data_IF_860956446972
#
_entry.id   IF_860956446972
#
_cell.length_a   1.000
_cell.length_b   1.000
_cell.length_c   1.000
_cell.angle_alpha   90.00
_cell.angle_beta   90.00
_cell.angle_gamma   90.00
#
_symmetry.space_group_name_H-M   'P 1'
#
loop_
_entity.id
_entity.type
_entity.pdbx_description
1 polymer ?
#
# COMPACT_ATOMS: atom_id res chain seq x y z
N UNK A 1 37.01 11.81 49.84
CA UNK A 1 36.02 11.30 48.57
C UNK A 1 35.81 12.52 48.07
N UNK A 2 36.21 13.23 46.76
CA UNK A 2 35.47 13.44 45.93
C UNK A 2 34.13 13.17 45.70
N UNK A 3 33.20 13.52 45.86
CA UNK A 3 32.01 13.51 45.13
C UNK A 3 32.02 14.27 43.93
N UNK A 4 31.83 13.46 42.20
CA UNK A 4 32.15 13.52 41.40
C UNK A 4 30.68 14.45 41.22
N UNK A 5 30.88 16.11 41.32
CA UNK A 5 29.85 16.81 40.74
C UNK A 5 30.17 16.88 39.45
N UNK A 6 29.31 15.91 38.51
CA UNK A 6 28.89 15.72 37.50
C UNK A 6 27.64 16.90 37.29
N UNK A 7 28.47 17.76 36.69
CA UNK A 7 27.07 18.54 36.09
C UNK A 7 25.81 18.45 35.76
N UNK A 8 24.47 18.57 36.28
CA UNK A 8 23.64 18.45 35.55
C UNK A 8 23.31 18.97 34.11
N UNK A 9 23.85 20.00 34.06
CA UNK A 9 23.98 20.13 32.12
C UNK A 9 25.28 18.87 31.59
N UNK A 10 25.71 18.76 32.04
CA UNK A 10 27.00 17.51 31.22
C UNK A 10 26.02 16.24 31.48
N UNK A 11 24.99 16.11 32.14
CA UNK A 11 24.58 15.20 31.98
C UNK A 11 23.18 14.63 31.22
N UNK A 12 22.47 16.11 30.94
CA UNK A 12 21.68 16.25 30.19
C UNK A 12 21.91 16.28 28.91
N UNK A 13 23.14 16.81 28.62
CA UNK A 13 23.43 16.90 27.11
C UNK A 13 24.14 15.82 27.07
N UNK A 14 24.37 14.76 27.65
CA UNK A 14 24.72 13.22 26.99
C UNK A 14 23.29 12.46 26.91
N UNK A 15 22.51 12.30 27.86
CA UNK A 15 21.20 11.87 27.29
C UNK A 15 20.53 12.39 26.09
N UNK A 16 20.35 13.98 26.18
CA UNK A 16 20.14 14.03 24.30
C UNK A 16 21.17 13.81 23.40
N UNK A 17 22.12 13.99 23.40
CA UNK A 17 22.58 13.10 22.60
C UNK A 17 22.71 11.89 22.22
N UNK A 18 22.13 11.06 23.26
CA UNK A 18 22.23 9.74 23.32
C UNK A 18 20.56 9.14 22.66
N UNK A 19 19.42 10.15 23.08
CA UNK A 19 18.00 10.37 22.65
C UNK A 19 17.84 10.85 21.18
N UNK A 20 18.97 11.67 20.84
CA UNK A 20 19.30 11.70 19.07
C UNK A 20 19.70 10.74 18.57
N UNK A 21 21.34 10.36 19.20
CA UNK A 21 21.36 9.20 18.22
C UNK A 21 20.57 7.55 18.14
N UNK A 22 19.64 7.37 19.43
CA UNK A 22 19.04 6.89 19.18
C UNK A 22 17.25 6.71 18.35
N UNK A 23 16.93 7.86 18.20
CA UNK A 23 16.32 8.83 17.23
C UNK A 23 16.75 8.23 15.58
N UNK A 24 18.02 8.57 15.42
CA UNK A 24 18.67 8.25 14.18
C UNK A 24 18.68 6.72 13.64
N UNK A 25 19.09 5.87 14.49
CA UNK A 25 19.21 4.37 14.26
C UNK A 25 17.95 4.20 14.21
N UNK A 26 17.21 4.30 14.91
CA UNK A 26 15.60 3.38 15.09
C UNK A 26 15.26 4.23 13.49
N UNK A 27 15.39 5.83 12.94
CA UNK A 27 14.77 5.90 11.67
C UNK A 27 15.68 5.27 10.36
N UNK A 28 16.71 5.31 11.01
CA UNK A 28 17.55 3.79 9.75
C UNK A 28 17.10 2.71 9.50
N UNK A 29 16.49 1.71 10.77
CA UNK A 29 16.17 0.36 10.91
C UNK A 29 14.78 0.60 9.83
N UNK A 30 13.84 1.52 10.56
CA UNK A 30 12.73 2.25 9.50
C UNK A 30 13.00 1.87 8.16
N UNK A 31 14.06 2.77 7.72
CA UNK A 31 14.40 3.00 6.38
C UNK A 31 14.51 1.61 5.36
N UNK A 32 15.38 1.02 6.49
CA UNK A 32 16.00 -0.48 5.47
C UNK A 32 14.82 -1.10 5.50
N UNK A 33 14.15 -1.36 6.68
CA UNK A 33 12.77 -2.17 6.38
C UNK A 33 12.10 -1.53 5.63
N UNK A 34 11.46 -0.41 5.15
CA UNK A 34 10.34 -0.16 4.05
C UNK A 34 11.39 -0.35 2.58
N UNK A 35 12.90 -0.50 2.62
CA UNK A 35 13.61 -0.71 1.53
C UNK A 35 13.57 -2.08 0.95
N UNK A 36 13.84 -2.88 2.02
CA UNK A 36 13.60 -4.42 2.00
C UNK A 36 11.88 -4.85 1.40
N UNK A 37 11.04 -4.19 1.87
CA UNK A 37 9.63 -4.19 1.63
C UNK A 37 9.51 -3.75 0.12
N UNK A 38 9.85 -2.70 0.07
CA UNK A 38 10.05 -1.99 -1.41
C UNK A 38 10.23 -3.32 -2.38
N UNK A 39 11.09 -3.89 -2.39
CA UNK A 39 11.88 -5.14 -3.08
C UNK A 39 11.28 -6.33 -3.09
N UNK A 40 10.45 -6.82 -2.29
CA UNK A 40 9.63 -7.73 -1.71
C UNK A 40 8.25 -7.61 -2.66
N UNK A 41 7.74 -6.48 -2.35
CA UNK A 41 6.58 -5.81 -3.09
C UNK A 41 6.71 -6.11 -4.94
N UNK A 42 7.77 -5.22 -5.81
CA UNK A 42 8.58 -4.64 -6.50
C UNK A 42 8.79 -6.85 -7.37
N UNK A 43 9.28 -7.55 -6.66
CA UNK A 43 10.37 -8.59 -7.21
C UNK A 43 8.89 -10.19 -6.96
N UNK A 44 8.07 -9.65 -6.16
CA UNK A 44 6.82 -10.38 -5.66
C UNK A 44 6.68 -11.68 -6.57
N UNK A 45 6.74 -12.53 -6.57
CA UNK A 45 6.88 -13.95 -6.99
C UNK A 45 5.27 -14.78 -7.68
N UNK A 46 4.17 -13.88 -7.32
CA UNK A 46 2.85 -14.10 -8.09
C UNK A 46 2.27 -15.53 -7.30
N UNK A 47 2.69 -16.01 -6.38
CA UNK A 47 2.40 -17.16 -5.41
C UNK A 47 0.92 -17.27 -4.61
N UNK A 48 1.02 -16.26 -3.55
CA UNK A 48 -0.34 -16.14 -2.57
C UNK A 48 0.01 -14.44 -2.85
N UNK A 49 -1.16 -14.08 -3.00
CA UNK A 49 -2.12 -12.40 -2.81
C UNK A 49 -2.01 -11.83 -1.63
N UNK A 50 -1.98 -12.98 -0.21
CA UNK A 50 -1.56 -12.27 0.94
C UNK A 50 -0.37 -11.96 1.89
N UNK A 51 0.63 -12.49 1.01
CA UNK A 51 2.19 -12.10 1.31
C UNK A 51 2.03 -10.86 0.89
N UNK A 52 1.88 -10.20 -0.46
CA UNK A 52 1.47 -8.98 -1.26
C UNK A 52 0.96 -8.34 -0.30
N UNK A 53 0.08 -8.38 0.30
CA UNK A 53 -0.99 -7.59 0.86
C UNK A 53 -0.28 -7.75 2.53
N UNK A 54 -0.05 -8.48 3.03
CA UNK A 54 1.06 -8.36 4.45
C UNK A 54 2.41 -7.12 4.29
N UNK A 55 2.58 -7.15 3.53
CA UNK A 55 4.52 -6.26 2.36
C UNK A 55 3.16 -5.09 2.66
N UNK A 56 2.88 -5.16 1.50
CA UNK A 56 2.02 -3.65 1.49
C UNK A 56 1.29 -2.85 2.51
N UNK A 57 0.58 -3.43 4.00
CA UNK A 57 0.02 -3.18 4.89
C UNK A 57 1.38 -2.86 5.86
N UNK A 58 2.38 -3.50 6.23
CA UNK A 58 3.30 -3.23 6.75
C UNK A 58 4.44 -1.79 6.63
N UNK A 59 4.55 -1.91 5.02
CA UNK A 59 4.56 -0.79 4.61
C UNK A 59 4.20 0.54 4.49
N UNK A 60 3.07 0.69 4.56
CA UNK A 60 1.76 1.33 4.58
C UNK A 60 1.83 2.16 5.65
N UNK A 61 2.25 1.23 7.23
CA UNK A 61 2.13 1.46 8.28
C UNK A 61 3.50 2.19 8.86
N UNK A 62 4.44 1.92 8.18
CA UNK A 62 5.67 2.38 8.48
C UNK A 62 6.16 3.89 8.05
N UNK A 63 5.20 4.51 6.67
CA UNK A 63 5.54 5.21 5.91
C UNK A 63 4.08 6.49 6.63
N UNK A 64 2.95 6.13 6.79
CA UNK A 64 2.18 6.76 7.57
C UNK A 64 3.05 7.28 9.40
N UNK A 65 3.53 6.07 9.92
CA UNK A 65 3.80 6.40 11.52
C UNK A 65 5.18 7.37 11.31
N UNK A 66 6.42 7.10 10.51
CA UNK A 66 7.39 7.76 11.03
C UNK A 66 7.39 8.68 9.77
N UNK A 67 6.58 9.02 8.43
CA UNK A 67 7.15 9.66 7.74
C UNK A 67 5.94 10.55 7.16
N UNK A 68 4.97 10.22 7.80
CA UNK A 68 3.40 10.90 7.38
C UNK A 68 3.14 10.97 5.76
N UNK A 69 3.97 9.41 5.01
CA UNK A 69 3.63 9.82 3.35
C UNK A 69 2.82 8.18 3.29
N UNK A 70 1.60 8.61 2.12
CA UNK A 70 1.05 7.46 1.53
C UNK A 70 1.85 6.90 0.39
N UNK A 71 1.63 5.88 0.76
CA UNK A 71 1.95 4.44 0.09
C UNK A 71 2.23 4.01 -1.59
N UNK A 72 1.20 5.44 -2.02
CA UNK A 72 1.21 5.47 -3.23
C UNK A 72 1.80 6.61 -4.06
N UNK A 73 2.49 7.80 -3.17
CA UNK A 73 3.12 8.46 -3.22
C UNK A 73 4.71 7.92 -4.01
N UNK A 74 4.65 6.75 -2.61
CA UNK A 74 6.44 6.01 -2.46
C UNK A 74 6.31 4.93 -3.65
N UNK A 75 5.45 3.91 -4.01
CA UNK A 75 5.66 3.06 -4.77
C UNK A 75 4.74 2.93 -5.93
N UNK A 76 4.94 2.78 -7.05
CA UNK A 76 4.31 2.82 -8.48
C UNK A 76 3.29 1.05 -8.36
N UNK A 77 2.38 1.53 -8.03
CA UNK A 77 1.42 0.03 -7.82
C UNK A 77 1.35 -0.50 -9.51
N UNK A 78 1.77 0.25 -10.51
CA UNK A 78 1.48 -0.41 -11.96
C UNK A 78 2.76 -1.05 -11.75
N UNK A 79 3.96 -0.95 -11.05
CA UNK A 79 4.84 -2.06 -11.73
C UNK A 79 4.99 -2.94 -10.99
N UNK A 80 3.85 -3.48 -10.09
CA UNK A 80 3.86 -4.33 -8.89
C UNK A 80 3.33 -5.83 -10.77
N UNK A 81 4.32 -7.33 -10.28
CA UNK A 81 4.01 -8.13 -10.99
C UNK A 81 2.21 -8.50 -10.95
N UNK A 82 1.80 -9.21 -11.99
CA UNK A 82 0.70 -9.92 -11.70
C UNK A 82 0.03 -10.13 -13.42
N UNK A 83 -0.76 -11.13 -12.90
CA UNK A 83 -2.04 -11.29 -14.53
C UNK A 83 -2.04 -10.16 -14.81
N UNK A 84 -2.18 -9.93 -16.31
CA UNK A 84 -2.89 -8.90 -17.25
C UNK A 84 -4.35 -8.20 -16.50
N UNK A 85 -4.52 -7.07 -16.27
CA UNK A 85 -5.79 -6.52 -15.77
C UNK A 85 -6.05 -5.73 -16.92
N UNK A 86 -7.33 -5.50 -17.48
CA UNK A 86 -7.92 -4.27 -18.14
C UNK A 86 -7.79 -3.08 -17.35
N UNK A 87 -7.22 -2.05 -17.83
CA UNK A 87 -7.17 -0.88 -16.87
C UNK A 87 -8.80 -0.30 -16.45
N UNK A 88 -9.49 -0.36 -17.62
CA UNK A 88 -10.98 -0.32 -16.68
C UNK A 88 -11.69 -0.78 -15.45
N UNK A 89 -11.28 -2.11 -15.82
CA UNK A 89 -11.62 -3.12 -13.97
C UNK A 89 -10.66 -2.32 -13.30
N UNK A 90 -9.14 -2.01 -13.49
CA UNK A 90 -7.97 -1.77 -12.48
C UNK A 90 -8.26 -0.30 -11.78
N UNK A 91 -8.63 0.55 -12.96
CA UNK A 91 -9.57 1.42 -12.69
C UNK A 91 -10.39 1.55 -10.95
N UNK A 92 -11.31 0.92 -11.60
CA UNK A 92 -12.68 1.00 -10.98
C UNK A 92 -12.54 0.18 -9.70
N UNK A 93 -12.13 -0.62 -9.34
CA UNK A 93 -11.73 -1.54 -8.56
C UNK A 93 -10.67 -1.28 -7.47
N UNK A 94 -9.75 -0.54 -8.08
CA UNK A 94 -8.25 -0.48 -7.69
C UNK A 94 -7.25 -1.56 -7.54
N UNK A 95 -7.77 -2.59 -8.16
CA UNK A 95 -6.67 -3.63 -8.64
C UNK A 95 -5.49 -3.48 -8.32
N UNK A 96 -4.85 -3.61 -7.56
CA UNK A 96 -3.39 -3.42 -7.46
C UNK A 96 -2.32 -4.58 -7.82
N UNK A 97 -2.79 -5.97 -7.93
CA UNK A 97 -2.47 -6.95 -8.98
C UNK A 97 -2.99 -8.33 -8.02
N UNK A 98 -2.75 -9.18 -9.54
CA UNK A 98 -3.37 -10.63 -9.71
C UNK A 98 -2.45 -11.59 -9.71
N UNK A 99 -2.88 -12.42 -8.42
CA UNK A 99 -1.64 -13.98 -8.54
C UNK A 99 -2.17 -14.91 -9.64
N UNK A 100 -0.55 -15.70 -9.47
CA UNK A 100 -1.22 -16.64 -10.43
C UNK A 100 -2.64 -18.02 -10.60
N UNK A 101 -3.19 -17.83 -9.41
CA UNK A 101 -4.99 -18.89 -8.79
C UNK A 101 -5.59 -17.90 -9.00
N UNK A 102 -5.30 -16.69 -9.81
CA UNK A 102 -6.30 -15.33 -9.99
C UNK A 102 -7.36 -15.07 -9.19
N UNK A 103 -6.90 -15.13 -7.69
CA UNK A 103 -6.72 -14.03 -6.74
C UNK A 103 -6.21 -12.41 -6.78
N UNK A 104 -6.93 -11.40 -6.66
CA UNK A 104 -6.65 -10.47 -6.80
C UNK A 104 -6.28 -9.43 -5.60
N UNK A 105 -5.41 -8.59 -5.08
CA UNK A 105 -5.59 -7.42 -4.03
C UNK A 105 -5.94 -6.48 -5.38
N UNK A 106 -7.50 -5.73 -4.48
CA UNK A 106 -8.32 -4.72 -4.59
C UNK A 106 -8.33 -3.35 -3.35
N UNK A 107 -9.12 -2.81 -3.64
CA UNK A 107 -9.36 -1.51 -2.68
C UNK A 107 -8.44 -0.37 -2.74
N UNK A 108 -9.16 0.36 -2.40
CA UNK A 108 -8.60 1.79 -1.69
C UNK A 108 -7.60 1.83 -1.00
N UNK A 109 -8.12 0.87 0.12
CA UNK A 109 -7.09 0.81 1.08
C UNK A 109 -6.25 -0.35 1.22
N UNK A 110 -5.98 -1.13 -0.27
CA UNK A 110 -5.42 -2.36 -0.50
C UNK A 110 -5.62 -3.85 0.44
N UNK A 111 -6.04 -3.63 0.77
CA UNK A 111 -6.96 -4.85 2.13
C UNK A 111 -7.72 -5.35 1.24
N UNK A 112 -8.63 -5.67 0.32
CA UNK A 112 -9.69 -6.60 -0.18
C UNK A 112 -8.73 -7.55 -0.90
N UNK A 113 -9.51 -8.67 -0.74
CA UNK A 113 -8.96 -10.00 -1.75
C UNK A 113 -10.32 -10.92 -2.15
N UNK A 114 -10.40 -10.78 -3.38
CA UNK A 114 -11.25 -11.53 -4.65
C UNK A 114 -10.51 -12.28 -5.23
N UNK A 115 -11.43 -13.67 -5.80
CA UNK A 115 -11.19 -14.21 -7.01
C UNK A 115 -11.28 -12.82 -8.34
N UNK A 116 -10.47 -12.84 -9.11
CA UNK A 116 -10.63 -12.24 -10.55
C UNK A 116 -11.46 -11.87 -11.03
N UNK A 117 -11.82 -13.62 -11.25
CA UNK A 117 -13.55 -13.38 -11.91
C UNK A 117 -14.77 -13.13 -11.48
N UNK A 118 -15.21 -12.94 -9.99
CA UNK A 118 -15.77 -12.04 -9.18
C UNK A 118 -15.74 -10.53 -9.68
N UNK A 119 -14.77 -10.02 -9.89
CA UNK A 119 -14.69 -8.65 -9.88
C UNK A 119 -15.32 -8.51 -11.91
N UNK A 120 -14.51 -9.80 -12.18
CA UNK A 120 -15.04 -9.44 -13.72
C UNK A 120 -16.26 -9.76 -14.16
N UNK A 121 -16.78 -11.06 -13.13
CA UNK A 121 -18.79 -10.83 -13.77
C UNK A 121 -19.22 -9.30 -13.16
N UNK A 122 -19.29 -8.89 -11.87
CA UNK A 122 -19.68 -7.74 -10.86
C UNK A 122 -19.73 -6.54 -11.70
N UNK A 123 -18.18 -6.62 -13.20
CA UNK A 123 -18.01 -5.37 -13.68
C UNK A 123 -18.83 -5.68 -14.90
N UNK A 124 -19.18 -6.50 -15.28
CA UNK A 124 -19.83 -6.80 -16.73
C UNK A 124 -20.97 -6.81 -16.23
N UNK A 125 -21.88 -6.92 -15.48
CA UNK A 125 -23.09 -6.42 -14.68
C UNK A 125 -23.52 -5.22 -15.21
N UNK A 126 -22.58 -4.66 -14.21
CA UNK A 126 -22.34 -3.17 -13.97
C UNK A 126 -22.59 -2.26 -15.15
N UNK A 127 -21.55 -2.84 -16.60
CA UNK A 127 -21.67 -1.93 -17.36
C UNK A 127 -23.04 -2.42 -18.30
N UNK A 128 -23.55 -3.92 -18.37
CA UNK A 128 -24.84 -3.25 -18.61
C UNK A 128 -25.75 -2.78 -18.39
N UNK A 129 -25.90 -2.92 -16.89
CA UNK A 129 -27.01 -1.98 -16.53
C UNK A 129 -26.50 -0.30 -16.79
N UNK A 130 -25.47 0.27 -16.55
CA UNK A 130 -24.83 1.29 -17.58
C UNK A 130 -25.56 1.54 -18.74
N UNK A 131 -25.00 0.87 -19.64
CA UNK A 131 -25.99 0.73 -21.32
C UNK A 131 -27.24 0.75 -20.97
N UNK A 132 -28.03 -0.15 -20.63
CA UNK A 132 -29.26 -0.16 -20.27
C UNK A 132 -29.81 1.28 -20.00
N UNK A 133 -29.32 2.21 -18.85
CA UNK A 133 -30.01 3.27 -18.42
C UNK A 133 -29.25 4.85 -19.36
N UNK A 134 -28.54 4.26 -19.96
CA UNK A 134 -27.73 5.03 -21.18
C UNK A 134 -28.89 5.12 -22.40
N UNK A 135 -29.31 3.81 -22.58
CA UNK A 135 -30.43 4.34 -23.68
C UNK A 135 -32.08 4.38 -23.42
N UNK A 136 -31.71 4.13 -21.99
CA UNK A 136 -33.62 4.42 -21.60
C UNK A 136 -33.34 6.05 -21.46
N UNK A 137 -32.43 6.89 -21.41
CA UNK A 137 -32.53 8.28 -20.79
C UNK A 137 -32.40 9.25 -22.24
N UNK A 138 -31.93 8.21 -23.07
CA UNK A 138 -31.86 8.81 -24.60
C UNK A 138 -32.93 8.60 -25.17
N UNK A 139 -33.71 7.53 -24.72
CA UNK A 139 -34.96 7.46 -24.93
C UNK A 139 -36.15 8.60 -24.66
N UNK A 140 -36.16 8.61 -23.72
CA UNK A 140 -36.66 9.73 -22.93
C UNK A 140 -36.86 11.16 -23.57
N UNK A 141 -35.01 11.47 -23.56
CA UNK A 141 -35.50 12.54 -24.56
C UNK A 141 -35.58 12.89 -25.79
N UNK A 142 -36.16 12.13 -26.69
CA UNK A 142 -36.50 11.74 -27.72
C UNK A 142 -38.12 11.78 -27.88
N UNK A 143 -38.59 11.85 -26.67
CA UNK A 143 -40.08 11.99 -26.58
C UNK A 143 -40.77 13.67 -26.07
#
# INVERSE_FOLDING_TARGET
MQYENVDSAEMAEIALSQAVDDHIEKSQEVIDRISELEGLILHWNQEDVRELKKYIQEMRVLLLNHFKVQIDNFINMRKIPGIHVPEEIKQMYKVISVDKKGVALYGVEMDKIAYYSKITDHYQKKKEEMVKAAQAAKDKLRK
#
